data_IF_520045661364
#
_entry.id   IF_520045661364
#
_cell.length_a   1.000
_cell.length_b   1.000
_cell.length_c   1.000
_cell.angle_alpha   90.00
_cell.angle_beta   90.00
_cell.angle_gamma   90.00
#
_symmetry.space_group_name_H-M   'P 1'
#
loop_
_entity.id
_entity.type
_entity.pdbx_description
1 polymer ?
#
# COMPACT_ATOMS: atom_id res chain seq x y z
N UNK A 1 -7.01 -30.98 20.07
CA UNK A 1 -8.22 -30.87 19.47
C UNK A 1 -8.66 -30.35 18.59
N UNK A 2 -9.70 -30.95 17.33
CA UNK A 2 -9.59 -31.27 15.96
C UNK A 2 -10.71 -29.97 16.03
N UNK A 3 -9.94 -28.91 15.19
CA UNK A 3 -10.76 -27.78 14.23
C UNK A 3 -11.44 -27.90 13.37
N UNK A 4 -13.28 -28.13 13.66
CA UNK A 4 -13.99 -28.92 12.31
C UNK A 4 -14.33 -30.26 12.28
N UNK A 5 -14.87 -30.17 11.89
CA UNK A 5 -14.87 -32.55 11.43
C UNK A 5 -13.87 -32.92 10.77
N UNK A 6 -13.45 -33.95 10.82
CA UNK A 6 -12.67 -34.98 9.76
C UNK A 6 -12.66 -34.60 8.77
N UNK A 7 -11.61 -34.18 7.46
CA UNK A 7 -12.06 -34.09 6.32
C UNK A 7 -12.75 -32.59 6.01
N UNK A 8 -13.09 -31.58 7.17
CA UNK A 8 -13.25 -30.32 6.42
C UNK A 8 -12.11 -29.53 6.53
N UNK A 9 -10.82 -29.62 6.59
CA UNK A 9 -9.98 -28.78 6.59
C UNK A 9 -10.05 -27.93 5.32
N UNK A 10 -10.11 -28.67 4.03
CA UNK A 10 -10.15 -27.90 2.55
C UNK A 10 -10.71 -26.78 2.58
N UNK A 11 -12.12 -27.14 3.46
CA UNK A 11 -13.06 -25.73 3.33
C UNK A 11 -13.04 -24.90 4.49
N UNK A 12 -12.12 -25.02 5.39
CA UNK A 12 -12.25 -23.90 6.56
C UNK A 12 -11.04 -23.19 5.91
N UNK A 13 -9.98 -23.75 5.52
CA UNK A 13 -8.74 -22.94 4.51
C UNK A 13 -9.49 -22.34 3.32
N UNK A 14 -10.14 -22.60 2.60
CA UNK A 14 -10.68 -21.92 1.58
C UNK A 14 -11.28 -20.46 2.32
N UNK A 15 -12.37 -20.84 3.09
CA UNK A 15 -12.84 -19.89 3.63
C UNK A 15 -11.80 -18.48 4.13
N UNK A 16 -11.15 -18.98 4.65
CA UNK A 16 -9.95 -17.85 6.09
C UNK A 16 -9.36 -17.41 4.27
N UNK A 17 -9.08 -18.03 3.61
CA UNK A 17 -7.94 -17.56 2.10
C UNK A 17 -8.87 -16.30 1.24
N UNK A 18 -10.36 -16.63 1.35
CA UNK A 18 -10.98 -15.30 0.94
C UNK A 18 -10.72 -14.07 2.14
N UNK A 19 -10.97 -14.31 3.30
CA UNK A 19 -10.74 -13.63 4.41
C UNK A 19 -9.11 -12.48 4.30
N UNK A 20 -8.56 -13.43 4.12
CA UNK A 20 -6.69 -13.18 3.96
C UNK A 20 -6.83 -12.15 2.62
N UNK A 21 -7.48 -12.23 1.58
CA UNK A 21 -6.98 -11.12 0.47
C UNK A 21 -7.82 -10.21 0.97
N UNK A 22 -8.76 -9.87 1.56
CA UNK A 22 -9.27 -8.69 1.98
C UNK A 22 -8.64 -8.03 2.60
N UNK A 23 -7.63 -8.21 3.63
CA UNK A 23 -6.81 -8.02 4.87
C UNK A 23 -5.75 -7.93 3.84
N UNK A 24 -5.21 -8.14 3.20
CA UNK A 24 -3.76 -8.46 2.02
C UNK A 24 -4.02 -6.83 1.44
N UNK A 25 -5.16 -6.78 0.75
CA UNK A 25 -5.83 -5.40 0.14
C UNK A 25 -5.74 -4.48 1.61
N UNK A 26 -6.57 -4.14 2.12
CA UNK A 26 -6.63 -3.54 2.99
C UNK A 26 -5.34 -2.81 3.56
N UNK A 27 -4.44 -3.85 4.05
CA UNK A 27 -2.74 -3.65 4.43
C UNK A 27 -2.07 -3.06 3.25
N UNK A 28 -2.08 -3.18 2.01
CA UNK A 28 -1.69 -2.85 0.65
C UNK A 28 -2.03 -1.33 0.62
N UNK A 29 -3.44 -0.93 0.46
CA UNK A 29 -3.55 0.59 0.75
C UNK A 29 -3.26 1.20 1.94
N UNK A 30 -3.38 0.61 3.09
CA UNK A 30 -2.36 1.40 3.91
C UNK A 30 -1.02 1.92 3.92
N UNK A 31 -0.24 0.95 3.49
CA UNK A 31 1.03 0.95 3.29
C UNK A 31 1.11 1.75 2.18
N UNK A 32 0.55 1.67 1.12
CA UNK A 32 0.83 3.13 0.01
C UNK A 32 0.58 4.42 0.15
N UNK A 33 -0.72 4.68 1.11
CA UNK A 33 -0.75 5.70 1.43
C UNK A 33 -0.01 6.22 2.54
N UNK A 34 0.90 5.73 3.33
CA UNK A 34 1.93 5.99 3.90
C UNK A 34 3.33 6.79 3.34
N UNK A 35 3.50 5.51 2.01
CA UNK A 35 4.11 6.06 1.14
C UNK A 35 4.54 7.05 0.49
N UNK A 36 2.95 7.35 0.02
CA UNK A 36 3.18 8.91 -0.43
C UNK A 36 3.16 9.92 0.43
N UNK A 37 2.92 10.21 1.88
CA UNK A 37 3.07 11.10 2.53
C UNK A 37 4.44 11.04 2.50
N UNK A 38 4.73 10.05 2.92
CA UNK A 38 6.99 9.90 3.04
C UNK A 38 7.17 10.61 2.00
N UNK A 39 6.60 10.33 0.67
CA UNK A 39 7.05 11.11 -0.65
C UNK A 39 7.58 12.55 -0.79
N UNK A 40 5.81 12.82 -0.40
CA UNK A 40 5.71 14.08 -0.52
C UNK A 40 6.44 15.11 0.45
N UNK A 41 6.37 14.54 1.73
CA UNK A 41 7.05 15.53 3.00
C UNK A 41 8.67 15.43 2.11
N UNK A 42 9.89 14.08 1.84
CA UNK A 42 10.55 14.07 1.57
C UNK A 42 10.84 15.41 0.18
N UNK A 43 10.19 15.31 -0.74
CA UNK A 43 10.26 15.87 -2.16
C UNK A 43 10.28 17.21 -1.59
N UNK A 44 9.35 17.94 -0.64
CA UNK A 44 9.00 19.58 0.11
C UNK A 44 10.56 19.98 0.27
N UNK A 45 10.99 18.57 1.50
CA UNK A 45 12.11 19.05 2.20
C UNK A 45 13.66 18.98 1.54
N UNK A 46 13.83 17.75 0.61
CA UNK A 46 14.98 18.01 -0.29
C UNK A 46 14.91 18.70 -1.30
N UNK A 47 16.39 19.44 -1.43
CA UNK A 47 16.56 21.05 -2.44
C UNK A 47 17.97 20.60 -2.94
N UNK A 48 17.52 20.78 -4.66
CA UNK A 48 18.22 20.74 -5.44
C UNK A 48 18.48 22.07 -6.56
N UNK A 49 18.95 22.29 -7.31
CA UNK A 49 19.20 23.62 -8.25
C UNK A 49 18.50 24.65 -6.83
N UNK A 50 18.82 24.92 -5.79
CA UNK A 50 18.11 25.68 -5.43
C UNK A 50 16.67 26.11 -4.97
N UNK A 51 15.88 24.98 -5.19
CA UNK A 51 14.67 24.58 -5.26
C UNK A 51 14.23 23.43 -4.77
N UNK A 52 13.17 23.42 -3.77
CA UNK A 52 12.63 21.60 -3.59
C UNK A 52 12.15 21.14 -4.81
N UNK A 53 12.81 19.77 -4.72
CA UNK A 53 12.59 18.69 -6.06
C UNK A 53 11.12 18.84 -6.51
N UNK A 54 10.17 18.78 -5.42
CA UNK A 54 8.66 18.72 -5.96
C UNK A 54 7.94 19.78 -6.51
N UNK A 55 8.96 20.60 -6.80
CA UNK A 55 8.53 21.89 -8.22
C UNK A 55 9.06 21.78 -9.20
N UNK A 56 9.76 20.32 -9.73
CA UNK A 56 10.15 19.97 -10.47
C UNK A 56 9.05 19.24 -11.29
N UNK A 57 8.32 19.64 -12.80
CA UNK A 57 6.73 18.41 -13.29
C UNK A 57 7.44 16.82 -13.18
N UNK A 58 8.89 16.65 -13.50
CA UNK A 58 9.02 14.95 -13.82
C UNK A 58 8.78 14.26 -11.76
N UNK A 59 8.87 15.19 -11.03
CA UNK A 59 8.83 14.45 -9.53
C UNK A 59 7.29 14.64 -9.37
N UNK A 60 6.43 15.65 -9.24
CA UNK A 60 5.34 16.15 -9.15
C UNK A 60 4.19 15.61 -9.75
N UNK A 61 4.50 14.98 -11.57
CA UNK A 61 3.64 14.65 -11.93
C UNK A 61 3.68 12.88 -11.08
N UNK A 62 5.08 11.92 -11.17
CA UNK A 62 4.91 11.18 -10.11
C UNK A 62 4.48 10.80 -8.99
N UNK A 63 3.96 12.14 -8.22
CA UNK A 63 3.54 11.66 -7.31
C UNK A 63 1.87 12.15 -7.10
N UNK A 64 1.50 12.70 -8.15
CA UNK A 64 0.23 12.71 -8.95
C UNK A 64 -0.17 11.06 -9.29
N UNK A 65 0.54 10.48 -10.38
CA UNK A 65 0.37 9.54 -10.39
C UNK A 65 0.39 8.27 -9.50
N UNK A 66 0.75 8.75 -7.83
CA UNK A 66 0.98 7.81 -6.60
C UNK A 66 -0.42 7.70 -5.97
N UNK A 67 -0.87 9.14 -6.17
CA UNK A 67 -2.38 9.34 -5.62
C UNK A 67 -3.63 8.72 -6.35
N UNK A 68 -3.56 8.82 -7.48
CA UNK A 68 -4.58 8.20 -8.47
C UNK A 68 -4.59 6.46 -8.63
N UNK A 69 -3.50 6.31 -8.04
CA UNK A 69 -3.25 4.81 -8.51
C UNK A 69 -3.44 3.89 -6.97
#
# INVERSE_FOLDING_TARGET
>A
DILGKEGAGLGILNDSLQWDRVIICAYQLGAMARQLEQTIDYARRRKQFDQPIGKFQSVSNRIAEMKLR
#
